data_IF_165302776012
#
_entry.id   IF_165302776012
#
_cell.length_a   1.000
_cell.length_b   1.000
_cell.length_c   1.000
_cell.angle_alpha   90.00
_cell.angle_beta   90.00
_cell.angle_gamma   90.00
#
_symmetry.space_group_name_H-M   'P 1'
#
loop_
_entity.id
_entity.type
_entity.pdbx_description
1 polymer ?
#
# COMPACT_ATOMS: atom_id res chain seq x y z
N UNK A 1 8.69 -2.75 23.52
CA UNK A 1 9.33 -2.82 22.55
C UNK A 1 9.43 -1.68 21.88
N UNK A 2 10.46 -0.80 20.96
CA UNK A 2 9.75 0.28 20.26
C UNK A 2 9.43 0.10 18.84
N UNK A 3 8.61 0.78 18.19
CA UNK A 3 7.88 0.76 17.04
C UNK A 3 9.08 1.27 15.97
N UNK A 4 8.49 0.59 14.67
CA UNK A 4 9.28 0.56 13.56
C UNK A 4 9.20 2.24 13.01
N UNK A 5 10.04 2.62 12.69
CA UNK A 5 10.14 4.34 12.25
C UNK A 5 9.19 4.04 11.01
N UNK A 6 9.17 2.89 10.29
CA UNK A 6 8.51 3.21 8.59
C UNK A 6 8.12 1.85 8.66
N UNK A 7 6.47 1.39 7.75
CA UNK A 7 6.00 0.21 7.50
C UNK A 7 5.57 0.68 6.38
N UNK A 8 5.76 -0.24 5.45
CA UNK A 8 5.37 -0.58 4.10
C UNK A 8 4.74 -1.62 3.68
N UNK A 9 2.83 -1.30 3.20
CA UNK A 9 2.14 -1.98 2.62
C UNK A 9 1.82 -1.84 1.15
N UNK A 10 1.77 -3.07 0.85
CA UNK A 10 1.63 -3.47 -0.68
C UNK A 10 0.54 -4.58 -0.84
N UNK A 11 -0.51 -4.78 -1.32
CA UNK A 11 -0.99 -6.30 -1.33
C UNK A 11 -1.81 -5.92 -3.07
N UNK A 12 -1.64 -7.33 -3.87
CA UNK A 12 -2.72 -7.48 -5.05
C UNK A 12 -4.20 -7.63 -4.63
N UNK A 13 -4.18 -8.37 -3.76
CA UNK A 13 -5.99 -8.20 -3.12
C UNK A 13 -6.31 -7.25 -1.88
N UNK A 14 -7.32 -6.89 -2.48
CA UNK A 14 -8.23 -5.16 -2.15
C UNK A 14 -8.56 -5.38 -0.99
N UNK A 15 -9.19 -6.89 -0.32
CA UNK A 15 -9.86 -7.31 0.20
C UNK A 15 -8.84 -7.38 1.98
N UNK A 16 -7.21 -7.50 1.65
CA UNK A 16 -6.18 -7.46 2.69
C UNK A 16 -6.38 -6.42 3.33
N UNK A 17 -6.29 -5.40 2.78
CA UNK A 17 -5.57 -3.75 2.97
C UNK A 17 -6.43 -3.69 4.72
N UNK A 18 -7.49 -3.80 4.83
CA UNK A 18 -8.15 -4.23 6.65
C UNK A 18 -7.11 -4.29 7.32
N UNK A 19 -6.65 -5.90 7.06
CA UNK A 19 -5.69 -6.30 7.99
C UNK A 19 -4.62 -6.03 7.72
N UNK A 20 -3.88 -5.84 6.74
CA UNK A 20 -2.39 -5.57 6.86
C UNK A 20 -2.10 -3.95 7.15
N UNK A 21 -3.23 -3.31 7.24
CA UNK A 21 -3.21 -1.69 7.66
C UNK A 21 -3.15 -1.42 9.48
N UNK A 22 -4.39 -2.47 9.87
CA UNK A 22 -4.56 -2.84 11.01
C UNK A 22 -3.22 -3.20 11.80
N UNK A 23 -2.09 -4.30 10.98
CA UNK A 23 -0.77 -4.56 11.26
C UNK A 23 0.05 -3.63 11.59
N UNK A 24 0.28 -2.88 10.23
CA UNK A 24 1.41 -1.73 10.03
C UNK A 24 1.04 -0.73 11.32
N UNK A 25 -0.31 -0.03 11.22
CA UNK A 25 -0.17 1.19 12.67
C UNK A 25 -0.09 0.48 13.82
N UNK A 26 -0.33 -0.91 14.66
CA UNK A 26 0.21 -1.29 15.66
C UNK A 26 1.42 -1.21 15.88
N UNK A 27 2.59 -1.40 14.40
CA UNK A 27 3.83 -1.28 14.93
C UNK A 27 4.75 -0.16 14.24
N UNK A 28 3.97 0.75 13.49
CA UNK A 28 4.63 1.44 12.37
C UNK A 28 4.35 3.10 12.94
N UNK A 29 5.27 3.72 13.20
CA UNK A 29 5.16 5.06 13.40
C UNK A 29 4.78 5.74 12.00
N UNK A 30 4.90 5.45 11.00
CA UNK A 30 4.43 5.86 9.99
C UNK A 30 4.61 4.68 8.62
N UNK A 31 2.93 4.46 8.46
CA UNK A 31 2.67 3.24 7.82
C UNK A 31 2.07 4.32 6.16
N UNK A 32 3.27 3.45 5.22
CA UNK A 32 3.32 3.88 3.08
C UNK A 32 2.19 3.08 2.41
N UNK A 33 2.01 3.38 1.80
CA UNK A 33 0.85 2.46 0.57
C UNK A 33 1.82 2.11 -0.88
N UNK A 34 2.23 1.09 -1.23
CA UNK A 34 2.28 1.05 -2.51
C UNK A 34 1.03 0.03 -3.42
N UNK A 35 1.19 0.78 -4.26
CA UNK A 35 -0.37 0.21 -4.90
C UNK A 35 -0.41 0.11 -6.48
N UNK A 36 -1.45 -0.81 -7.21
CA UNK A 36 -1.15 -1.37 -8.65
C UNK A 36 -2.06 -0.50 -9.11
N UNK A 37 -2.58 0.98 -9.33
CA UNK A 37 -3.59 1.65 -9.84
C UNK A 37 -4.38 2.36 -9.04
N UNK A 38 -4.75 3.54 -9.87
CA UNK A 38 -5.59 4.92 -8.96
C UNK A 38 -7.07 4.14 -7.79
N UNK A 39 -7.25 3.41 -8.54
CA UNK A 39 -8.67 2.69 -7.75
C UNK A 39 -8.09 1.86 -6.44
N UNK A 40 -7.32 1.22 -6.44
CA UNK A 40 -6.14 0.83 -5.19
C UNK A 40 -5.98 2.26 -4.27
N UNK A 41 -5.63 2.72 -4.86
CA UNK A 41 -4.95 4.48 -4.09
C UNK A 41 -6.36 4.41 -3.30
N UNK A 42 -7.72 4.75 -3.95
CA UNK A 42 -8.60 5.26 -3.48
C UNK A 42 -9.53 4.27 -2.24
N UNK A 43 -8.95 3.15 -2.58
CA UNK A 43 -9.63 1.94 -1.54
C UNK A 43 -8.75 2.22 -0.30
N UNK A 44 -6.84 2.79 -0.56
CA UNK A 44 -6.20 2.42 0.78
C UNK A 44 -6.34 4.03 1.68
N UNK A 45 -7.11 4.97 1.03
CA UNK A 45 -6.72 6.14 1.41
C UNK A 45 -7.43 6.11 2.68
N UNK A 46 -8.80 5.69 3.18
CA UNK A 46 -9.53 5.60 4.35
C UNK A 46 -8.39 5.14 5.39
N UNK A 47 -7.60 4.04 5.28
CA UNK A 47 -6.56 3.20 6.30
C UNK A 47 -5.61 4.61 6.62
N UNK A 48 -5.56 6.01 6.37
CA UNK A 48 -4.74 6.73 6.49
C UNK A 48 -3.16 6.41 6.24
N UNK A 49 -2.71 6.11 5.13
CA UNK A 49 -0.85 6.13 4.71
C UNK A 49 -0.69 7.51 5.05
N UNK A 50 0.87 7.71 5.51
CA UNK A 50 1.65 8.72 5.34
C UNK A 50 1.27 9.58 3.95
N UNK A 51 1.67 8.61 2.97
CA UNK A 51 1.81 8.54 1.41
C UNK A 51 1.36 7.39 0.72
N UNK A 52 0.87 7.72 -1.07
CA UNK A 52 0.55 6.52 -1.61
C UNK A 52 1.44 6.82 -2.72
N UNK A 53 2.03 5.43 -3.07
CA UNK A 53 2.72 5.29 -4.36
C UNK A 53 2.01 4.32 -5.42
N UNK A 54 1.88 5.13 -6.54
CA UNK A 54 1.18 4.06 -7.33
C UNK A 54 2.30 3.91 -8.37
N UNK A 55 2.19 2.64 -8.38
CA UNK A 55 3.14 1.66 -9.87
C UNK A 55 2.66 1.94 -10.99
N UNK A 56 3.54 2.82 -11.95
CA UNK A 56 3.72 2.68 -13.34
C UNK A 56 3.47 1.48 -13.43
N UNK A 57 2.32 1.16 -14.68
CA UNK A 57 2.35 -0.06 -15.29
C UNK A 57 3.15 -0.50 -16.47
N UNK A 58 4.09 -0.74 -16.88
CA UNK A 58 5.10 -0.88 -17.70
C UNK A 58 4.46 -2.04 -18.80
N UNK A 59 3.32 -1.77 -19.68
CA UNK A 59 2.96 -2.92 -20.45
C UNK A 59 4.01 -3.12 -21.40
N UNK A 60 4.42 -4.33 -21.40
CA UNK A 60 5.62 -4.95 -21.88
C UNK A 60 4.31 -5.14 -23.72
N UNK A 61 5.34 -3.98 -24.83
CA UNK A 61 4.14 -4.50 -25.78
C UNK A 61 4.69 -6.00 -26.17
N UNK A 62 3.81 -6.58 -26.23
CA UNK A 62 3.65 -7.84 -27.37
C UNK A 62 4.33 -7.70 -28.88
N UNK A 63 5.33 -7.83 -28.58
CA UNK A 63 6.69 -8.40 -29.94
C UNK A 63 5.66 -9.21 -30.27
N UNK A 64 5.11 -8.99 -31.97
CA UNK A 64 4.51 -10.15 -32.79
C UNK A 64 5.18 -11.09 -33.18
#
# INVERSE_FOLDING_TARGET
MSQLNSVWVFSDNPERYAELFGGAQQWGQQVYAIVQNTDQAQAVMPYGPKCIYVLEQKRRAATH
#
